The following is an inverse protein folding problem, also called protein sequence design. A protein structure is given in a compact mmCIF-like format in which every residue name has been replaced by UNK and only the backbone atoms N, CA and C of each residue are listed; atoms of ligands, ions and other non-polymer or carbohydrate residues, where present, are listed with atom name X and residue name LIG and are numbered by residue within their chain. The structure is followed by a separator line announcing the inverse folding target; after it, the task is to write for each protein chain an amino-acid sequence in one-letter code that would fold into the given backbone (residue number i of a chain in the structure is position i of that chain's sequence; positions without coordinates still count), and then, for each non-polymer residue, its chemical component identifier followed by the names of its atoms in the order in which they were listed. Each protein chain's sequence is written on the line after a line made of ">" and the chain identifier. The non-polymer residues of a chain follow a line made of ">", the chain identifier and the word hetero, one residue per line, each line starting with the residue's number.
data_IF_645843969289
#
_entry.id   IF_645843969289
#
_cell.length_a   1.000
_cell.length_b   1.000
_cell.length_c   1.000
_cell.angle_alpha   90.00
_cell.angle_beta   90.00
_cell.angle_gamma   90.00
#
_symmetry.space_group_name_H-M   'P 1'
#
loop_
_entity.id
_entity.type
_entity.pdbx_description
1 polymer ?
#
# COMPACT_ATOMS: atom_id res chain seq x y z
N UNK A 1 -27.70 -23.91 4.42
CA UNK A 1 -26.15 -23.51 4.31
C UNK A 1 -25.48 -24.42 4.20
N UNK A 2 -24.60 -24.18 3.66
CA UNK A 2 -23.21 -25.61 2.95
C UNK A 2 -23.02 -25.56 4.65
N UNK A 3 -22.83 -26.60 5.14
CA UNK A 3 -22.30 -27.39 6.67
C UNK A 3 -20.89 -27.02 6.24
N UNK A 4 -20.26 -26.44 6.37
CA UNK A 4 -18.65 -26.65 5.79
C UNK A 4 -17.55 -25.26 5.46
N UNK A 5 -17.74 -24.43 5.90
CA UNK A 5 -16.70 -23.21 6.61
C UNK A 5 -16.96 -22.89 7.88
N UNK A 6 -16.23 -23.62 8.72
CA UNK A 6 -16.35 -23.65 10.07
C UNK A 6 -14.78 -22.82 9.95
N UNK A 7 -14.49 -21.47 10.13
CA UNK A 7 -13.55 -20.94 10.34
C UNK A 7 -12.69 -21.43 11.48
N UNK A 8 -11.62 -21.91 11.29
CA UNK A 8 -10.22 -22.34 11.68
C UNK A 8 -10.58 -21.60 13.07
N UNK A 9 -10.67 -21.61 14.40
CA UNK A 9 -10.54 -21.04 15.43
C UNK A 9 -9.41 -21.04 15.76
N UNK A 10 -8.05 -19.76 16.00
CA UNK A 10 -7.10 -19.35 16.13
C UNK A 10 -7.17 -19.81 17.48
N UNK A 11 -5.86 -20.30 18.04
CA UNK A 11 -5.76 -20.67 19.04
C UNK A 11 -5.08 -19.71 19.99
N UNK A 12 -4.85 -19.07 19.61
CA UNK A 12 -4.51 -17.59 20.16
C UNK A 12 -5.09 -16.70 20.09
N UNK A 13 -5.12 -15.46 21.55
CA UNK A 13 -6.09 -14.89 21.35
C UNK A 13 -5.55 -13.39 20.12
N UNK A 14 -4.38 -13.23 19.98
CA UNK A 14 -4.02 -12.59 18.74
C UNK A 14 -4.39 -13.69 17.58
N UNK A 15 -4.22 -14.38 17.25
CA UNK A 15 -4.90 -14.98 15.95
C UNK A 15 -6.17 -15.18 15.63
N UNK A 16 -7.23 -15.16 16.61
CA UNK A 16 -8.65 -14.83 16.71
C UNK A 16 -8.73 -13.19 16.34
N UNK A 17 -7.74 -12.25 16.87
CA UNK A 17 -8.42 -11.31 16.62
C UNK A 17 -7.61 -10.79 15.24
N UNK A 18 -6.71 -11.61 14.67
CA UNK A 18 -5.89 -11.36 13.39
C UNK A 18 -7.34 -11.84 12.18
N UNK A 19 -8.08 -13.18 12.42
CA UNK A 19 -8.86 -13.65 12.05
C UNK A 19 -10.13 -12.75 12.08
N UNK A 20 -10.43 -12.48 12.80
CA UNK A 20 -11.99 -11.60 12.77
C UNK A 20 -11.73 -10.23 12.32
N UNK A 21 -10.43 -9.46 12.43
CA UNK A 21 -9.87 -8.56 10.89
C UNK A 21 -10.02 -9.11 9.48
N UNK A 22 -10.21 -9.92 9.14
CA UNK A 22 -10.48 -10.76 7.84
C UNK A 22 -11.49 -11.06 7.42
N UNK A 23 -12.44 -11.22 8.39
CA UNK A 23 -13.69 -11.52 8.24
C UNK A 23 -14.84 -10.69 7.15
N UNK A 24 -15.64 -11.38 6.86
CA UNK A 24 -16.63 -10.23 5.75
C UNK A 24 -17.28 -9.65 6.57
N UNK A 25 -17.48 -8.60 6.24
CA UNK A 25 -18.53 -7.19 7.04
C UNK A 25 -19.55 -7.07 6.23
N UNK A 26 -20.30 -6.21 7.03
CA UNK A 26 -21.52 -5.50 6.48
C UNK A 26 -21.36 -4.46 5.79
N UNK A 27 -20.41 -3.33 6.74
CA UNK A 27 -19.37 -2.30 6.42
C UNK A 27 -17.95 -2.87 5.67
N UNK A 28 -17.41 -2.16 4.72
CA UNK A 28 -16.45 -2.72 4.71
C UNK A 28 -15.67 -1.20 5.09
N UNK A 29 -14.31 -1.83 5.78
CA UNK A 29 -13.19 -0.57 6.07
C UNK A 29 -12.93 -0.13 4.68
N UNK A 30 -12.44 1.39 5.63
CA UNK A 30 -11.98 2.47 4.76
C UNK A 30 -11.05 1.99 3.91
N UNK A 31 -10.78 2.25 2.71
CA UNK A 31 -9.16 1.80 2.08
C UNK A 31 -7.91 2.52 2.58
N UNK A 32 -7.27 1.57 3.08
CA UNK A 32 -5.87 2.33 3.30
C UNK A 32 -4.86 2.30 2.49
N UNK A 33 -4.54 3.56 2.72
CA UNK A 33 -2.75 3.57 1.08
C UNK A 33 -1.64 3.19 2.19
N UNK A 34 -0.81 2.52 1.80
CA UNK A 34 0.85 2.29 1.76
C UNK A 34 1.77 3.32 0.81
N UNK A 35 2.29 4.21 1.40
CA UNK A 35 3.27 4.93 0.80
C UNK A 35 4.34 4.26 1.20
N UNK A 36 5.17 4.24 0.37
CA UNK A 36 6.24 3.41 -0.19
C UNK A 36 7.24 4.02 -0.60
N UNK A 37 8.72 4.06 -0.70
CA UNK A 37 9.47 4.47 -1.01
C UNK A 37 10.60 3.68 -1.59
N UNK A 38 11.24 3.83 -3.32
CA UNK A 38 11.88 3.20 -3.33
C UNK A 38 13.43 2.92 -3.30
N UNK A 39 14.27 2.44 -3.79
CA UNK A 39 16.47 2.49 -3.38
C UNK A 39 16.50 3.82 -3.84
N UNK A 40 16.23 4.79 -4.77
CA UNK A 40 15.88 5.77 -4.87
C UNK A 40 15.14 6.53 -5.27
N UNK A 41 15.04 8.05 -3.85
CA UNK A 41 14.55 8.94 -4.02
C UNK A 41 15.12 10.29 -4.17
N UNK A 42 14.15 11.13 -4.38
CA UNK A 42 14.94 12.54 -4.02
C UNK A 42 14.16 13.65 -3.03
N UNK A 43 14.21 14.36 -2.34
CA UNK A 43 14.23 15.11 -1.39
C UNK A 43 13.03 15.19 -1.48
N UNK A 44 12.27 16.22 -2.38
CA UNK A 44 10.82 16.41 -3.23
C UNK A 44 9.78 15.44 -3.11
N UNK A 45 10.07 14.16 -3.37
CA UNK A 45 9.08 12.40 -2.97
C UNK A 45 8.97 12.33 -1.87
N UNK A 46 10.13 12.59 -1.11
CA UNK A 46 9.97 12.01 0.56
C UNK A 46 9.15 12.90 0.68
N UNK A 47 8.88 14.28 0.64
CA UNK A 47 8.37 15.22 1.34
C UNK A 47 6.76 15.40 1.00
N UNK A 48 6.55 14.52 -0.45
CA UNK A 48 5.10 14.38 -1.07
C UNK A 48 4.77 13.02 -0.45
N UNK A 49 5.14 12.17 -0.39
CA UNK A 49 4.77 10.70 0.52
C UNK A 49 4.21 11.28 1.96
N UNK A 50 5.54 12.11 2.57
CA UNK A 50 4.58 12.70 3.59
C UNK A 50 3.66 13.28 3.99
N UNK A 51 3.72 14.32 2.96
CA UNK A 51 2.03 15.03 2.90
C UNK A 51 0.71 14.08 2.68
N UNK A 52 0.96 13.26 1.64
CA UNK A 52 0.03 11.97 1.43
C UNK A 52 -0.14 11.13 2.47
N UNK A 53 0.63 11.13 3.05
CA UNK A 53 0.56 10.47 4.72
C UNK A 53 0.04 11.52 5.72
N UNK A 54 0.09 12.35 5.78
CA UNK A 54 -0.14 13.40 6.89
C UNK A 54 -1.95 13.49 6.06
N UNK A 55 -2.25 13.62 4.71
CA UNK A 55 -3.58 14.19 4.21
C UNK A 55 -4.46 12.75 4.35
N UNK A 56 -3.70 11.69 4.63
CA UNK A 56 -4.72 10.38 4.99
C UNK A 56 -4.76 9.70 5.89
N UNK A 57 -3.92 10.31 6.68
CA UNK A 57 -4.31 9.76 8.44
C UNK A 57 -6.01 9.76 8.41
N UNK A 58 -6.09 8.41 9.67
CA UNK A 58 -5.02 7.60 9.87
C UNK A 58 -5.43 6.41 9.18
N UNK A 59 -5.81 6.37 7.87
CA UNK A 59 -5.70 5.25 7.11
C UNK A 59 -4.70 5.20 6.12
N UNK A 60 -3.69 5.55 6.49
CA UNK A 60 -2.65 5.19 5.71
C UNK A 60 -0.83 4.58 6.52
N UNK A 61 -0.06 4.59 6.11
CA UNK A 61 1.10 3.87 6.35
C UNK A 61 1.99 4.38 5.79
N UNK A 62 3.17 4.14 6.80
CA UNK A 62 4.39 5.12 5.76
C UNK A 62 5.73 3.93 5.62
N UNK A 63 5.74 3.39 4.90
CA UNK A 63 7.36 3.42 4.82
C UNK A 63 8.02 3.52 4.58
N UNK A 64 9.33 3.82 5.74
CA UNK A 64 10.36 4.89 5.30
C UNK A 64 11.63 3.95 5.09
N UNK A 65 11.62 2.94 5.31
CA UNK A 65 12.41 1.84 4.22
C UNK A 65 12.61 2.03 2.91
N UNK A 66 13.61 1.96 1.99
CA UNK A 66 14.02 1.62 1.16
C UNK A 66 13.80 0.44 0.29
N UNK A 67 12.67 0.20 -0.59
CA UNK A 67 12.42 -0.81 -0.88
C UNK A 67 12.83 -0.69 -2.40
N UNK A 68 13.38 -2.44 -3.07
CA UNK A 68 13.62 -2.42 -4.32
C UNK A 68 12.60 -2.84 -4.71
N UNK A 69 11.43 -2.31 -6.05
CA UNK A 69 10.35 -2.52 -6.40
C UNK A 69 10.86 -1.86 -7.90
N UNK A 70 9.80 -2.65 -8.66
CA UNK A 70 9.97 -1.72 -10.14
C UNK A 70 8.26 -2.66 -10.30
N UNK A 71 7.25 -1.62 -10.08
CA UNK A 71 5.93 -1.89 -10.35
C UNK A 71 5.87 -2.59 -11.70
N UNK A 72 6.15 -1.86 -13.01
CA UNK A 72 5.79 -2.00 -14.41
C UNK A 72 6.51 -3.56 -14.87
N UNK A 73 7.34 -3.81 -13.92
CA UNK A 73 8.35 -4.96 -15.10
C UNK A 73 7.83 -6.06 -13.52
N UNK A 74 7.97 -5.96 -12.64
CA UNK A 74 6.97 -7.04 -11.42
C UNK A 74 6.50 -6.12 -10.58
N UNK A 75 5.09 -6.43 -10.10
CA UNK A 75 4.81 -5.88 -9.23
C UNK A 75 4.07 -6.79 -8.04
N UNK A 76 4.56 -7.93 -7.99
CA UNK A 76 4.78 -8.75 -6.81
C UNK A 76 5.23 -7.96 -5.67
N UNK A 77 6.58 -7.75 -5.41
CA UNK A 77 7.01 -7.19 -4.17
C UNK A 77 5.52 -6.19 -3.26
N UNK A 78 5.05 -5.35 -4.29
CA UNK A 78 4.15 -4.59 -3.89
C UNK A 78 3.03 -5.17 -3.13
N UNK A 79 2.23 -5.69 -4.06
CA UNK A 79 1.03 -7.07 -4.07
C UNK A 79 1.31 -7.43 -2.27
N UNK A 80 2.47 -8.22 -1.99
CA UNK A 80 2.86 -8.94 -0.92
C UNK A 80 3.21 -7.74 0.30
N UNK A 81 3.43 -6.51 0.01
CA UNK A 81 3.44 -5.50 1.22
C UNK A 81 2.43 -4.78 1.46
N UNK A 82 1.16 -5.06 0.60
CA UNK A 82 0.09 -4.04 0.45
C UNK A 82 -0.92 -5.28 1.20
N UNK A 83 -0.66 -6.49 0.91
CA UNK A 83 -1.56 -7.84 1.82
C UNK A 83 -1.01 -7.73 2.82
N UNK A 84 0.03 -7.57 3.39
CA UNK A 84 0.53 -8.04 4.66
C UNK A 84 0.10 -6.58 5.83
N UNK A 85 -0.14 -5.63 4.93
CA UNK A 85 -0.26 -4.20 5.73
C UNK A 85 -2.12 -4.43 5.48
N UNK A 86 -2.79 -5.06 4.67
CA UNK A 86 -4.69 -4.73 4.75
C UNK A 86 -4.96 -3.78 3.95
N UNK A 87 -3.89 -3.16 2.85
CA UNK A 87 -3.62 -1.99 2.43
C UNK A 87 -4.27 -1.96 0.64
N UNK A 88 -5.22 -1.58 0.30
CA UNK A 88 -5.78 -1.76 -1.11
C UNK A 88 -5.55 -0.51 -2.22
N UNK A 89 -4.19 0.57 -1.35
CA UNK A 89 -4.29 1.95 -2.17
C UNK A 89 -2.53 1.93 -2.10
N UNK A 90 -2.11 2.09 -3.13
CA UNK A 90 -0.40 2.56 -2.72
C UNK A 90 -0.12 3.57 -3.63
N UNK A 91 0.87 4.28 -2.71
CA UNK A 91 1.57 5.39 -3.54
C UNK A 91 3.17 4.64 -3.59
N UNK A 92 3.98 4.68 -4.66
CA UNK A 92 5.60 4.49 -4.80
C UNK A 92 5.69 5.56 -5.21
N UNK A 93 6.77 6.08 -4.72
CA UNK A 93 7.98 7.10 -5.08
C UNK A 93 9.54 6.39 -5.33
N UNK A 94 10.05 7.16 -6.60
CA UNK A 94 11.67 6.78 -6.90
C UNK A 94 11.65 7.82 -7.64
N UNK A 95 13.16 8.11 -7.83
CA UNK A 95 13.73 8.89 -8.39
C UNK A 95 15.06 8.37 -9.61
N UNK A 96 14.82 8.30 -10.60
CA UNK A 96 15.96 8.35 -11.79
C UNK A 96 16.29 9.50 -12.95
N UNK A 97 17.03 9.22 -13.43
CA UNK A 97 17.66 10.25 -14.68
C UNK A 97 16.63 10.61 -16.00
N UNK A 98 16.12 9.71 -15.83
CA UNK A 98 14.96 8.83 -16.87
C UNK A 98 13.47 9.27 -16.09
N UNK A 99 13.16 9.41 -14.90
CA UNK A 99 11.81 9.87 -14.60
C UNK A 99 12.42 9.69 -13.43
N UNK A 100 13.03 11.37 -13.10
CA UNK A 100 12.60 12.78 -12.10
C UNK A 100 12.00 12.37 -11.43
N UNK A 101 11.41 12.56 -10.39
CA UNK A 101 10.57 12.47 -9.44
C UNK A 101 9.14 12.13 -9.59
N UNK A 102 9.72 10.73 -9.75
CA UNK A 102 8.31 9.80 -10.42
C UNK A 102 7.85 9.33 -9.22
N UNK A 103 6.72 9.04 -9.32
CA UNK A 103 5.26 8.55 -8.31
C UNK A 103 4.17 7.70 -9.09
N UNK A 104 4.06 6.86 -8.42
CA UNK A 104 3.36 5.71 -8.96
C UNK A 104 2.24 5.08 -8.08
N UNK A 105 1.05 5.42 -8.74
CA UNK A 105 -0.26 5.49 -7.37
C UNK A 105 -0.86 3.75 -8.02
N UNK A 106 -1.37 3.47 -7.21
CA UNK A 106 -2.14 1.92 -7.59
C UNK A 106 -3.00 1.76 -6.64
N UNK A 107 -4.16 0.90 -7.49
CA UNK A 107 -5.13 0.30 -6.58
C UNK A 107 -5.39 -1.43 -6.74
N UNK A 108 -5.41 -1.92 -5.58
CA UNK A 108 -5.73 -3.44 -5.62
C UNK A 108 -7.38 -3.59 -5.14
N UNK A 109 -7.22 -4.90 -5.97
CA UNK A 109 -8.67 -5.91 -5.12
C UNK A 109 -8.01 -7.34 -5.02
N UNK A 110 -8.80 -7.51 -3.77
CA UNK A 110 -8.37 -9.13 -3.42
C UNK A 110 -6.51 -9.59 -3.80
N UNK A 111 -6.21 -8.71 -3.27
CA UNK A 111 -4.64 -8.87 -2.87
C UNK A 111 -3.57 -8.53 -4.35
N UNK A 112 -4.73 -8.35 -5.59
CA UNK A 112 -4.21 -8.16 -6.83
C UNK A 112 -3.81 -6.63 -7.37
N UNK A 113 -2.81 -6.24 -7.95
CA UNK A 113 -3.49 -4.95 -8.62
C UNK A 113 -4.18 -4.50 -9.91
N UNK A 114 -5.09 -3.93 -9.61
CA UNK A 114 -5.81 -3.70 -10.44
C UNK A 114 -5.82 -2.74 -11.81
N UNK A 115 -4.97 -2.03 -11.10
CA UNK A 115 -4.50 -0.61 -12.62
C UNK A 115 -3.44 0.17 -11.30
N UNK A 116 -2.41 1.03 -12.07
CA UNK A 116 -1.61 2.00 -11.76
C UNK A 116 -1.26 2.91 -12.42
N UNK A 117 -1.04 4.12 -12.05
CA UNK A 117 -1.12 5.27 -13.10
C UNK A 117 0.67 5.84 -12.32
N UNK A 118 1.28 5.96 -13.56
CA UNK A 118 2.54 7.08 -13.45
C UNK A 118 3.08 8.31 -13.41
N UNK A 119 3.14 8.97 -12.83
CA UNK A 119 3.66 10.69 -12.88
C UNK A 119 4.06 11.28 -12.55
N UNK A 120 4.90 12.77 -12.51
CA UNK A 120 5.82 13.10 -12.26
C UNK A 120 5.77 14.46 -11.82
N UNK A 121 6.00 14.25 -10.13
CA UNK A 121 5.98 15.57 -9.56
C UNK A 121 7.06 16.80 -10.10
N UNK A 122 6.10 17.95 -10.42
CA UNK A 122 6.78 19.34 -11.28
C UNK A 122 6.94 20.15 -9.94
N UNK A 123 6.80 20.03 -8.64
CA UNK A 123 6.77 20.61 -7.48
C UNK A 123 6.06 20.56 -6.35
N UNK A 124 6.87 20.86 -5.49
CA UNK A 124 5.88 21.32 -4.02
C UNK A 124 6.02 21.99 -3.21
N UNK A 125 5.20 22.50 -2.90
CA UNK A 125 5.17 24.17 -2.36
C UNK A 125 4.85 23.34 -0.65
N UNK A 126 5.65 24.09 0.06
CA UNK A 126 5.72 23.72 1.62
C UNK A 126 4.24 24.43 2.52
#
# INVERSE_FOLDING_TARGET
>A
MPAGLEAKRGKTARVRRALAKREPKAVENPRTALLIRGQKTSGLINDVLTDLFMLKKPHAVHFKRQNAAHPFEDATPLEFLCQKNDSSLFAFGTHSKKRPHNLVFGRLFDHHILDMVETGVAGAWP
#
